data_IF_058125957267
#
_entry.id   IF_058125957267
#
_cell.length_a   1.000
_cell.length_b   1.000
_cell.length_c   1.000
_cell.angle_alpha   90.00
_cell.angle_beta   90.00
_cell.angle_gamma   90.00
#
_symmetry.space_group_name_H-M   'P 1'
#
loop_
_entity.id
_entity.type
_entity.pdbx_description
1 polymer ?
#
# COMPACT_ATOMS: atom_id res chain seq x y z
N UNK A 1 -5.09 -14.39 8.54
CA UNK A 1 -5.48 -13.77 7.15
C UNK A 1 -4.02 -13.08 6.84
N UNK A 2 -3.48 -13.17 5.40
CA UNK A 2 -3.16 -11.86 4.89
C UNK A 2 -3.87 -10.92 4.65
N UNK A 3 -3.44 -9.23 5.11
CA UNK A 3 -4.14 -8.40 4.67
C UNK A 3 -3.21 -7.34 4.64
N UNK A 4 -3.45 -6.77 3.13
CA UNK A 4 -2.90 -5.66 2.61
C UNK A 4 -4.07 -4.26 3.06
N UNK A 5 -3.25 -3.19 3.90
CA UNK A 5 -4.25 -2.13 4.11
C UNK A 5 -3.40 -1.06 3.23
N UNK A 6 -4.46 -0.49 2.25
CA UNK A 6 -4.55 0.22 1.52
C UNK A 6 -4.55 1.67 2.15
N UNK A 7 -4.20 2.88 2.38
CA UNK A 7 -4.38 4.04 3.10
C UNK A 7 -4.17 5.39 2.10
N UNK A 8 -5.50 5.97 2.49
CA UNK A 8 -5.33 7.03 1.96
C UNK A 8 -5.98 8.49 2.63
N UNK A 9 -5.00 9.28 3.16
CA UNK A 9 -6.19 10.24 4.08
C UNK A 9 -6.60 9.59 5.36
N UNK A 10 -7.78 9.64 5.41
CA UNK A 10 -8.72 8.84 6.77
C UNK A 10 -9.44 7.81 6.37
N UNK A 11 -8.96 7.45 4.71
CA UNK A 11 -9.54 6.17 4.21
C UNK A 11 -8.54 5.21 4.15
N UNK A 12 -9.66 4.05 4.77
CA UNK A 12 -8.24 3.05 5.31
C UNK A 12 -9.43 1.33 3.91
N UNK A 13 -8.84 0.95 3.19
CA UNK A 13 -9.04 -0.17 2.55
C UNK A 13 -8.07 -1.35 2.92
N UNK A 14 -8.66 -2.35 2.87
CA UNK A 14 -8.55 -3.49 3.34
C UNK A 14 -8.57 -5.04 2.48
N UNK A 15 -7.67 -5.68 2.03
CA UNK A 15 -7.45 -6.33 0.84
C UNK A 15 -6.48 -7.58 1.04
N UNK A 16 -6.88 -8.48 0.58
CA UNK A 16 -6.56 -10.06 0.71
C UNK A 16 -5.45 -10.27 0.36
N UNK A 17 -5.16 -9.55 -0.88
CA UNK A 17 -3.73 -9.85 -1.81
C UNK A 17 -2.74 -9.08 -2.12
N UNK A 18 -1.69 -9.14 -2.06
CA UNK A 18 -0.97 -8.01 -2.32
C UNK A 18 -0.99 -7.19 -4.02
N UNK A 19 -1.61 -7.97 -4.98
CA UNK A 19 -1.66 -7.58 -5.86
C UNK A 19 -3.19 -6.51 -6.19
N UNK A 20 -4.08 -6.74 -5.76
CA UNK A 20 -5.37 -5.86 -5.27
C UNK A 20 -5.10 -4.72 -4.94
N UNK A 21 -4.28 -4.67 -3.44
CA UNK A 21 -3.45 -3.52 -3.04
C UNK A 21 -2.90 -2.86 -3.64
N UNK A 22 -1.93 -3.33 -4.33
CA UNK A 22 -1.07 -2.32 -5.89
C UNK A 22 -2.37 -1.69 -6.80
N UNK A 23 -3.09 -2.36 -7.30
CA UNK A 23 -4.01 -1.80 -8.36
C UNK A 23 -4.51 -0.67 -7.64
N UNK A 24 -5.33 -1.27 -6.53
CA UNK A 24 -6.15 -0.16 -5.44
C UNK A 24 -5.45 0.88 -5.45
N UNK A 25 -4.27 0.99 -5.18
CA UNK A 25 -2.99 2.17 -4.47
C UNK A 25 -2.91 2.87 -5.78
N UNK A 26 -2.50 2.17 -6.87
CA UNK A 26 -2.36 3.00 -8.30
C UNK A 26 -3.30 3.73 -8.76
N UNK A 27 -5.25 3.39 -8.52
CA UNK A 27 -6.28 3.99 -9.03
C UNK A 27 -6.20 5.25 -8.10
N UNK A 28 -6.15 5.10 -7.02
CA UNK A 28 -6.68 6.45 -5.73
C UNK A 28 -5.35 6.83 -6.42
N UNK A 29 -4.19 6.76 -6.04
CA UNK A 29 -2.92 7.68 -6.16
C UNK A 29 -3.06 8.82 -7.48
N UNK A 30 -3.48 7.75 -8.52
CA UNK A 30 -3.76 8.21 -10.24
C UNK A 30 -4.64 9.39 -9.83
N UNK A 31 -6.00 9.41 -9.45
CA UNK A 31 -7.73 9.66 -9.33
C UNK A 31 -7.21 11.09 -8.96
N UNK A 32 -6.78 10.88 -7.59
CA UNK A 32 -6.57 12.17 -6.62
C UNK A 32 -5.13 12.58 -6.73
N UNK A 33 -4.54 12.61 -6.95
CA UNK A 33 -2.95 13.03 -7.39
C UNK A 33 -2.51 12.87 -5.68
N UNK A 34 -2.63 12.52 -4.87
CA UNK A 34 -2.65 12.60 -3.34
C UNK A 34 -1.21 11.05 -3.01
N UNK A 35 -0.48 10.87 -1.95
CA UNK A 35 0.23 9.98 -1.37
C UNK A 35 -0.92 8.80 -0.64
N UNK A 36 -0.50 7.57 -1.67
CA UNK A 36 -1.36 6.26 -1.14
C UNK A 36 -0.53 5.75 -0.29
N UNK A 37 -0.24 4.91 0.87
CA UNK A 37 0.65 3.66 1.53
C UNK A 37 -0.37 2.74 1.37
N UNK A 38 0.63 1.21 1.05
CA UNK A 38 0.25 0.04 1.48
C UNK A 38 0.88 -0.07 2.60
N UNK A 39 0.52 -0.98 3.09
CA UNK A 39 0.70 -1.64 4.66
C UNK A 39 0.98 -3.19 4.82
N UNK A 40 1.70 -4.40 4.91
CA UNK A 40 1.22 -5.03 5.43
C UNK A 40 2.30 -5.55 6.56
N UNK A 41 1.35 -5.28 7.95
CA UNK A 41 2.25 -5.39 9.42
C UNK A 41 2.67 -7.19 9.34
N UNK A 42 2.41 -7.97 8.79
CA UNK A 42 3.06 -9.63 8.78
C UNK A 42 4.03 -9.76 7.96
N UNK A 43 4.14 -9.19 7.16
CA UNK A 43 5.14 -9.18 5.90
C UNK A 43 5.66 -7.92 6.39
N UNK A 44 5.85 -7.12 7.49
CA UNK A 44 6.42 -5.83 7.23
C UNK A 44 6.54 -5.64 5.92
N UNK A 45 6.04 -5.05 5.37
CA UNK A 45 6.10 -4.40 3.78
C UNK A 45 5.47 -3.44 4.08
N UNK A 46 5.87 -2.27 3.40
CA UNK A 46 5.51 -0.87 2.82
C UNK A 46 5.71 -0.57 1.77
N UNK A 47 4.80 0.09 0.80
CA UNK A 47 5.02 0.93 -0.38
C UNK A 47 4.08 1.93 -0.46
N UNK A 48 4.38 3.17 -0.86
CA UNK A 48 4.18 4.08 -1.11
C UNK A 48 3.77 4.68 -2.66
N UNK A 49 2.84 4.90 -2.62
CA UNK A 49 2.65 5.53 -4.37
C UNK A 49 1.84 7.05 -4.73
N UNK A 50 2.18 7.70 -5.64
CA UNK A 50 2.15 8.92 -5.72
C UNK A 50 1.74 9.16 -7.64
N UNK A 51 0.34 9.97 -7.80
CA UNK A 51 -0.16 9.63 -9.24
C UNK A 51 0.11 8.60 -10.40
N UNK A 52 -0.15 7.09 -9.70
CA UNK A 52 -0.29 6.20 -10.05
C UNK A 52 0.96 5.47 -10.09
N UNK A 53 1.83 5.93 -9.61
CA UNK A 53 3.95 5.63 -9.38
C UNK A 53 4.08 4.97 -8.44
N UNK A 54 5.12 3.91 -8.10
CA UNK A 54 5.69 3.51 -6.93
C UNK A 54 6.75 4.19 -6.74
N UNK A 55 6.90 4.76 -5.35
CA UNK A 55 7.61 6.06 -5.16
C UNK A 55 8.46 5.49 -4.02
N UNK A 56 7.98 4.41 -3.06
CA UNK A 56 8.93 3.87 -2.25
C UNK A 56 8.34 2.54 -1.62
N UNK A 57 9.39 1.74 -1.17
CA UNK A 57 9.21 0.61 -0.94
C UNK A 57 9.89 0.52 -0.11
N UNK A 58 9.74 -0.72 1.41
CA UNK A 58 10.11 -0.93 2.42
C UNK A 58 10.01 -2.03 2.88
N UNK A 59 10.96 -3.29 2.57
CA UNK A 59 10.96 -4.41 3.30
C UNK A 59 11.51 -5.25 4.46
N UNK A 60 11.12 -5.00 5.87
CA UNK A 60 12.38 -5.26 6.77
C UNK A 60 12.60 -6.80 6.70
N UNK A 61 13.38 -7.42 6.56
CA UNK A 61 14.25 -8.44 6.59
C UNK A 61 14.63 -9.11 7.61
N UNK A 62 14.78 -8.01 8.83
CA UNK A 62 15.78 -8.80 10.31
C UNK A 62 14.51 -9.45 11.34
N UNK A 63 14.72 -10.69 11.75
CA UNK A 63 14.44 -11.19 12.61
C UNK A 63 14.92 -11.36 13.55
N UNK A 64 13.92 -10.26 14.36
CA UNK A 64 14.55 -10.04 16.12
C UNK A 64 14.54 -11.30 16.94
#
# INVERSE_FOLDING_TARGET
>A
MKMYQVTYGEDVHNLETRAEAIVKAREISSENRGIVSISDEKERERMTYQGGELISYDYETRRS
#
